data_IF_844825180170
#
_entry.id   IF_844825180170
#
_cell.length_a   1.000
_cell.length_b   1.000
_cell.length_c   1.000
_cell.angle_alpha   90.00
_cell.angle_beta   90.00
_cell.angle_gamma   90.00
#
_symmetry.space_group_name_H-M   'P 1'
#
loop_
_entity.id
_entity.type
_entity.pdbx_description
1 polymer ?
#
# COMPACT_ATOMS: atom_id res chain seq x y z
N UNK A 1 -31.45 -16.08 -20.78
CA UNK A 1 -30.76 -15.00 -19.65
C UNK A 1 -29.98 -15.59 -18.46
N UNK A 2 -30.61 -15.96 -17.10
CA UNK A 2 -30.13 -16.21 -15.93
C UNK A 2 -29.08 -16.95 -15.93
N UNK A 3 -28.59 -17.68 -17.16
CA UNK A 3 -27.38 -18.64 -16.94
C UNK A 3 -25.96 -18.05 -16.94
N UNK A 4 -25.92 -16.71 -17.94
CA UNK A 4 -24.20 -16.62 -17.90
C UNK A 4 -24.07 -15.13 -17.32
N UNK A 5 -25.19 -14.58 -16.22
CA UNK A 5 -25.11 -13.80 -15.43
C UNK A 5 -25.25 -14.28 -13.96
N UNK A 6 -25.73 -15.68 -13.37
CA UNK A 6 -25.00 -16.44 -12.02
C UNK A 6 -23.51 -17.24 -12.45
N UNK A 7 -23.30 -17.14 -13.48
CA UNK A 7 -21.32 -17.91 -13.82
C UNK A 7 -20.63 -16.68 -13.98
N UNK A 8 -21.19 -15.24 -13.91
CA UNK A 8 -20.50 -14.28 -13.54
C UNK A 8 -20.04 -14.03 -12.13
N UNK A 9 -21.68 -14.28 -11.80
CA UNK A 9 -21.64 -14.00 -10.27
C UNK A 9 -21.10 -14.78 -9.32
N UNK A 10 -20.88 -15.93 -9.63
CA UNK A 10 -19.71 -17.26 -9.17
C UNK A 10 -18.40 -16.83 -9.41
N UNK A 11 -17.99 -16.51 -10.33
CA UNK A 11 -16.34 -16.14 -11.14
C UNK A 11 -16.45 -15.04 -9.98
N UNK A 12 -17.02 -13.89 -10.13
CA UNK A 12 -16.37 -12.88 -8.83
C UNK A 12 -16.31 -13.45 -7.43
N UNK A 13 -17.51 -13.86 -6.85
CA UNK A 13 -17.56 -14.23 -5.81
C UNK A 13 -16.33 -15.47 -4.93
N UNK A 14 -15.57 -16.34 -6.66
CA UNK A 14 -14.86 -17.17 -6.18
C UNK A 14 -13.29 -16.63 -6.52
N UNK A 15 -13.57 -15.46 -7.63
CA UNK A 15 -11.69 -14.60 -7.58
C UNK A 15 -11.90 -13.93 -5.85
N UNK A 16 -13.07 -12.97 -5.33
CA UNK A 16 -12.80 -12.41 -4.41
C UNK A 16 -12.13 -13.20 -2.74
N UNK A 17 -13.13 -14.20 -2.91
CA UNK A 17 -12.57 -15.53 -2.51
C UNK A 17 -11.32 -15.89 -2.05
N UNK A 18 -10.61 -16.27 -3.56
CA UNK A 18 -9.43 -16.36 -4.11
C UNK A 18 -8.59 -15.72 -3.08
N UNK A 19 -8.65 -14.05 -3.32
CA UNK A 19 -7.69 -13.21 -3.25
C UNK A 19 -7.98 -12.98 -1.60
N UNK A 20 -8.75 -12.93 -1.16
CA UNK A 20 -9.10 -12.82 0.77
C UNK A 20 -8.42 -14.20 1.22
N UNK A 21 -7.98 -15.18 0.67
CA UNK A 21 -7.32 -16.37 1.24
C UNK A 21 -5.91 -16.22 0.66
N UNK A 22 -5.49 -15.97 -0.49
CA UNK A 22 -4.01 -14.82 -0.63
C UNK A 22 -3.59 -14.52 0.36
N UNK A 23 -4.56 -13.39 0.68
CA UNK A 23 -4.12 -12.09 1.43
C UNK A 23 -3.95 -12.73 3.02
N UNK A 24 -4.76 -13.49 3.64
CA UNK A 24 -5.27 -14.27 5.12
C UNK A 24 -3.39 -15.67 4.97
N UNK A 25 -3.08 -15.95 3.84
CA UNK A 25 -2.25 -16.58 3.68
C UNK A 25 -0.40 -15.39 3.97
N UNK A 26 -0.63 -14.58 3.17
CA UNK A 26 0.61 -13.83 3.34
C UNK A 26 0.67 -13.13 4.57
N UNK A 27 -0.38 -12.79 5.31
CA UNK A 27 -0.24 -12.15 7.16
C UNK A 27 -0.08 -13.21 7.72
N UNK A 28 -0.49 -14.54 7.58
CA UNK A 28 -0.58 -15.54 8.15
C UNK A 28 1.39 -15.73 8.21
N UNK A 29 1.96 -15.80 7.35
CA UNK A 29 3.03 -15.67 6.83
C UNK A 29 3.97 -14.94 7.80
N UNK A 30 3.36 -13.36 7.75
CA UNK A 30 3.97 -12.20 8.11
C UNK A 30 3.85 -12.27 9.37
N UNK A 31 3.12 -13.06 9.97
CA UNK A 31 2.41 -12.34 11.50
C UNK A 31 3.66 -13.82 12.08
N UNK A 32 3.72 -14.57 11.26
CA UNK A 32 5.03 -15.79 11.93
C UNK A 32 5.98 -15.13 12.22
N UNK A 33 6.63 -14.07 11.27
CA UNK A 33 7.66 -12.97 11.52
C UNK A 33 7.37 -12.09 12.27
N UNK A 34 6.53 -11.96 12.61
CA UNK A 34 6.03 -10.26 13.10
C UNK A 34 6.83 -9.08 12.51
N UNK A 35 7.29 -9.05 11.79
CA UNK A 35 7.69 -8.01 10.99
C UNK A 35 7.75 -8.67 9.26
N UNK A 36 8.11 -7.38 8.64
CA UNK A 36 8.20 -7.18 6.68
C UNK A 36 7.38 -6.20 6.00
N UNK A 37 8.00 -5.94 4.76
CA UNK A 37 7.58 -5.00 3.79
C UNK A 37 7.03 -5.60 2.64
N UNK A 38 6.00 -5.35 2.28
CA UNK A 38 4.92 -6.09 1.34
C UNK A 38 4.80 -4.93 0.20
N UNK A 39 5.40 -5.32 -1.20
CA UNK A 39 5.45 -4.12 -2.04
C UNK A 39 3.95 -4.88 -3.16
N UNK A 40 3.09 -3.87 -3.46
CA UNK A 40 1.68 -4.41 -3.69
C UNK A 40 1.75 -3.51 -5.16
N UNK A 41 2.43 -4.34 -6.53
CA UNK A 41 2.51 -3.62 -7.78
C UNK A 41 1.31 -3.05 -7.98
N UNK A 42 0.67 -1.97 -8.97
CA UNK A 42 -0.17 -2.26 -9.47
C UNK A 42 -0.11 -1.46 -11.22
N UNK A 43 -1.09 -1.99 -12.16
CA UNK A 43 -1.04 -0.91 -13.47
C UNK A 43 -2.08 0.51 -12.97
N UNK A 44 -2.48 1.25 -14.00
CA UNK A 44 -3.03 2.39 -13.88
C UNK A 44 -4.20 1.94 -14.44
N UNK A 45 -4.64 0.60 -15.10
CA UNK A 45 -5.81 -0.01 -15.37
C UNK A 45 -6.85 -1.11 -14.23
N UNK A 46 -5.45 -1.26 -13.28
CA UNK A 46 -5.96 -2.22 -12.57
C UNK A 46 -7.32 -1.40 -11.23
N UNK A 47 -7.74 -2.28 -10.04
CA UNK A 47 -8.35 -1.93 -9.38
C UNK A 47 -7.91 -1.83 -7.81
N UNK A 48 -6.87 -1.44 -7.26
CA UNK A 48 -6.09 -1.42 -6.49
C UNK A 48 -6.50 -1.11 -5.02
N UNK A 49 -7.66 -0.40 -5.48
CA UNK A 49 -8.60 -0.24 -4.09
C UNK A 49 -9.75 -0.93 -3.49
N UNK A 50 -9.87 -1.87 -4.62
CA UNK A 50 -10.38 -3.26 -3.35
C UNK A 50 -9.38 -4.25 -3.09
N UNK A 51 -8.33 -4.32 -3.27
CA UNK A 51 -7.42 -4.92 -2.65
C UNK A 51 -7.20 -4.17 -1.30
N UNK A 52 -6.84 -2.78 -1.29
CA UNK A 52 -6.74 -1.92 -0.07
C UNK A 52 -7.94 -1.86 0.79
N UNK A 53 -8.98 -2.53 0.48
CA UNK A 53 -10.13 -2.25 1.08
C UNK A 53 -10.22 -3.87 1.78
N UNK A 54 -9.79 -5.19 1.08
CA UNK A 54 -9.75 -6.15 1.76
C UNK A 54 -8.50 -6.00 2.69
N UNK A 55 -7.81 -5.75 2.96
CA UNK A 55 -6.56 -5.42 3.74
C UNK A 55 -6.81 -4.80 5.13
N UNK A 56 -7.34 -3.82 4.46
CA UNK A 56 -7.92 -2.86 6.21
C UNK A 56 -9.12 -3.63 6.84
N UNK A 57 -10.00 -4.57 5.95
CA UNK A 57 -10.99 -4.82 6.75
C UNK A 57 -10.69 -6.21 7.55
N UNK A 58 -9.41 -7.11 6.59
CA UNK A 58 -8.86 -8.30 7.22
C UNK A 58 -7.92 -7.48 8.65
N UNK A 59 -7.71 -6.25 8.63
CA UNK A 59 -7.08 -5.98 9.80
C UNK A 59 -7.51 -5.56 10.91
N UNK A 60 -8.51 -5.03 10.24
CA UNK A 60 -9.80 -4.38 11.56
C UNK A 60 -10.36 -5.93 12.15
N UNK A 61 -10.78 -6.76 10.98
CA UNK A 61 -10.93 -8.09 12.29
C UNK A 61 -10.02 -8.69 12.86
N UNK A 62 -8.65 -8.32 13.26
CA UNK A 62 -7.87 -8.89 13.71
C UNK A 62 -7.45 -7.66 15.03
N UNK A 63 -7.99 -6.33 15.12
CA UNK A 63 -7.99 -5.20 16.22
C UNK A 63 -7.01 -4.28 15.66
N UNK A 64 -6.14 -4.59 14.62
CA UNK A 64 -5.47 -3.77 13.97
C UNK A 64 -5.64 -2.70 13.26
N UNK A 65 -5.49 -1.61 13.96
CA UNK A 65 -5.91 -0.13 12.85
C UNK A 65 -4.51 0.40 12.41
N UNK A 66 -4.14 0.15 11.45
CA UNK A 66 -2.74 0.49 10.67
C UNK A 66 -2.37 2.50 10.60
N UNK A 67 -1.18 2.75 10.71
CA UNK A 67 -0.72 4.58 9.51
C UNK A 67 -1.50 3.90 8.58
N UNK A 68 -1.71 5.40 7.89
CA UNK A 68 -1.68 5.22 6.87
C UNK A 68 -1.31 6.76 6.22
N UNK A 69 0.27 6.34 5.19
CA UNK A 69 0.77 7.90 4.59
C UNK A 69 0.65 7.75 3.19
N UNK A 70 -0.60 8.73 3.13
CA UNK A 70 -1.75 9.30 2.07
C UNK A 70 -0.87 10.58 1.15
N UNK A 71 -0.28 9.73 -0.31
CA UNK A 71 1.01 10.78 -0.65
C UNK A 71 -0.02 10.83 -1.90
N UNK A 72 -0.03 12.38 -2.02
CA UNK A 72 -0.88 12.66 -3.43
C UNK A 72 -2.41 12.63 -3.56
N UNK A 73 -3.45 12.70 -2.24
CA UNK A 73 -4.73 12.51 -2.64
C UNK A 73 -5.20 11.18 -2.88
N UNK A 74 -4.18 10.23 -2.66
CA UNK A 74 -4.37 8.56 -3.10
C UNK A 74 -5.17 7.69 -2.39
N UNK A 75 -5.57 8.30 -1.13
CA UNK A 75 -6.50 7.11 -0.20
C UNK A 75 -7.41 7.90 -0.78
N UNK A 76 -7.71 9.59 -1.35
CA UNK A 76 -9.13 10.22 -1.56
C UNK A 76 -9.78 9.54 -2.65
N UNK A 77 -8.48 8.91 -3.74
CA UNK A 77 -9.13 8.40 -4.92
C UNK A 77 -9.56 6.97 -4.53
N UNK A 78 -8.92 6.21 -3.66
CA UNK A 78 -8.90 5.27 -3.58
C UNK A 78 -11.00 4.66 -3.01
N UNK A 79 -10.88 5.75 -2.07
CA UNK A 79 -12.34 5.56 -1.34
C UNK A 79 -13.30 6.09 -2.20
N UNK A 80 -13.23 6.93 -3.12
CA UNK A 80 -13.88 7.88 -4.43
C UNK A 80 -14.42 6.54 -5.37
N UNK A 81 -13.11 5.62 -5.84
CA UNK A 81 -13.51 4.35 -6.83
C UNK A 81 -14.26 3.25 -6.14
N UNK A 82 -14.44 3.13 -4.74
CA UNK A 82 -15.00 1.97 -3.99
C UNK A 82 -15.95 2.57 -3.89
N UNK A 83 -16.68 3.73 -3.36
CA UNK A 83 -18.02 4.58 -3.73
C UNK A 83 -18.82 4.33 -5.34
N UNK A 84 -17.92 4.56 -5.90
CA UNK A 84 -18.34 4.35 -7.29
C UNK A 84 -18.58 3.08 -7.52
N UNK A 85 -18.33 2.02 -6.94
CA UNK A 85 -18.48 0.45 -7.23
C UNK A 85 -19.66 0.12 -6.05
N UNK A 86 -20.00 1.31 -4.93
CA UNK A 86 -20.98 1.19 -4.11
C UNK A 86 -20.92 -0.25 -2.96
N UNK A 87 -19.58 0.01 -2.56
CA UNK A 87 -18.34 -0.70 -1.59
C UNK A 87 -18.59 0.93 -0.60
N UNK A 88 -18.72 0.79 0.51
CA UNK A 88 -18.39 1.38 1.65
C UNK A 88 -17.24 1.13 2.55
N UNK A 89 -16.21 1.81 2.63
CA UNK A 89 -14.70 1.73 3.60
C UNK A 89 -15.07 2.42 4.55
N UNK A 90 -14.91 2.86 5.28
CA UNK A 90 -14.75 3.62 6.56
C UNK A 90 -13.49 4.13 6.99
N UNK A 91 -12.94 4.98 7.02
CA UNK A 91 -11.38 5.24 7.56
C UNK A 91 -11.45 6.31 8.20
N UNK A 92 -12.67 6.52 8.66
CA UNK A 92 -12.54 8.13 9.97
C UNK A 92 -11.81 7.55 10.70
N UNK A 93 -11.26 6.87 11.58
CA UNK A 93 -10.51 6.55 12.91
C UNK A 93 -9.38 5.98 12.37
N UNK A 94 -8.83 5.77 10.83
CA UNK A 94 -7.63 5.54 10.79
C UNK A 94 -7.00 6.80 10.82
N UNK A 95 -5.44 6.93 11.86
CA UNK A 95 -4.40 7.81 11.74
C UNK A 95 -3.50 8.20 9.84
N UNK A 96 -3.68 9.27 9.95
CA UNK A 96 -3.54 9.74 8.33
C UNK A 96 -2.00 10.59 8.63
N UNK A 97 -0.97 9.95 7.80
CA UNK A 97 -0.08 11.43 7.36
C UNK A 97 -0.12 11.68 6.10
N UNK A 98 -0.77 12.90 5.75
CA UNK A 98 -0.54 13.56 4.39
C UNK A 98 1.14 14.08 3.76
N UNK A 99 0.51 13.23 2.91
CA UNK A 99 2.15 13.97 2.01
C UNK A 99 2.07 14.39 0.43
N UNK A 100 2.02 15.53 0.28
CA UNK A 100 1.33 15.76 -1.31
C UNK A 100 0.14 15.86 -1.22
N UNK A 101 -1.20 17.01 -1.44
CA UNK A 101 -2.51 16.75 -2.03
C UNK A 101 -3.01 17.71 -0.42
N UNK A 102 -4.48 17.46 -0.65
CA UNK A 102 -5.45 18.59 -0.12
C UNK A 102 -6.90 17.89 0.49
N UNK A 103 -7.28 16.99 -0.25
CA UNK A 103 -7.84 16.06 0.37
C UNK A 103 -8.11 15.52 1.81
N UNK A 104 -8.83 16.27 2.65
CA UNK A 104 -8.61 15.08 4.23
C UNK A 104 -9.84 13.96 4.02
N UNK A 105 -8.93 12.82 4.34
CA UNK A 105 -9.51 11.92 4.30
C UNK A 105 -8.93 10.81 5.73
N UNK A 106 -10.06 10.15 6.39
CA UNK A 106 -9.01 9.57 7.81
C UNK A 106 -9.04 10.48 8.79
N UNK A 107 -8.21 9.76 10.02
CA UNK A 107 -7.86 10.55 10.87
C UNK A 107 -6.18 11.70 10.66
N UNK A 108 -6.31 12.79 9.82
CA UNK A 108 -4.90 13.34 9.24
C UNK A 108 -4.07 13.90 10.93
N UNK A 109 -3.55 13.19 11.46
CA UNK A 109 -2.82 13.62 12.15
C UNK A 109 -1.24 14.19 11.78
N UNK A 110 -1.18 14.39 10.63
CA UNK A 110 -0.27 15.44 10.61
C UNK A 110 0.02 15.95 8.66
N UNK A 111 0.62 16.67 8.27
CA UNK A 111 0.39 17.10 6.52
C UNK A 111 2.39 17.72 6.91
N UNK A 112 2.96 17.13 5.84
CA UNK A 112 4.28 17.63 4.79
C UNK A 112 3.53 17.72 3.30
N UNK A 113 4.09 19.56 3.55
CA UNK A 113 4.00 19.71 2.03
C UNK A 113 5.37 19.94 1.11
N UNK A 114 6.03 20.17 1.55
CA UNK A 114 7.82 20.84 1.26
C UNK A 114 8.38 19.07 0.97
N UNK A 115 8.30 18.50 -0.08
CA UNK A 115 9.08 17.36 0.65
C UNK A 115 10.89 17.43 -0.72
N UNK A 116 10.65 18.55 -1.28
CA UNK A 116 11.44 18.86 -2.13
C UNK A 116 13.14 19.01 -1.13
N UNK A 117 12.89 19.14 -0.21
CA UNK A 117 14.22 19.43 0.78
C UNK A 117 13.50 18.07 1.71
N UNK A 118 14.61 17.12 1.15
CA UNK A 118 14.57 16.15 1.95
C UNK A 118 14.59 15.93 3.76
N UNK A 119 16.43 16.71 3.83
CA UNK A 119 16.70 16.69 5.40
C UNK A 119 15.28 17.28 6.15
N UNK A 120 15.09 18.48 5.59
CA UNK A 120 13.65 18.89 6.66
C UNK A 120 12.40 17.75 6.03
N UNK A 121 12.42 17.02 5.11
CA UNK A 121 10.68 15.92 4.62
C UNK A 121 10.98 15.04 6.14
N UNK A 122 12.27 14.60 6.08
CA UNK A 122 12.71 13.76 7.09
C UNK A 122 12.40 14.02 8.48
N UNK A 123 13.16 15.11 8.83
CA UNK A 123 12.64 15.74 9.92
C UNK A 123 11.44 16.00 10.42
N UNK A 124 10.54 16.55 9.40
CA UNK A 124 9.22 16.83 9.75
C UNK A 124 7.99 15.41 9.80
N UNK A 125 8.27 14.36 9.22
CA UNK A 125 8.13 12.95 9.03
C UNK A 125 8.60 12.60 10.80
N UNK A 126 9.31 12.26 10.88
CA UNK A 126 9.63 12.00 12.08
C UNK A 126 9.18 12.53 13.34
N UNK A 127 8.70 13.47 13.43
CA UNK A 127 8.14 14.45 14.27
C UNK A 127 6.82 14.47 14.43
N UNK A 128 5.63 13.87 13.29
CA UNK A 128 4.88 13.78 12.88
C UNK A 128 4.44 12.40 13.25
N UNK A 129 5.55 11.55 13.26
CA UNK A 129 5.36 10.28 13.74
C UNK A 129 5.44 10.01 15.43
N UNK A 130 5.94 10.45 15.81
CA UNK A 130 5.53 10.75 17.51
C UNK A 130 4.20 10.91 18.17
N UNK A 131 3.75 11.39 17.16
CA UNK A 131 1.79 11.33 17.59
C UNK A 131 1.06 10.41 17.01
N UNK A 132 1.70 9.64 16.18
CA UNK A 132 0.81 8.14 15.74
C UNK A 132 0.37 7.12 16.82
N UNK A 133 -0.99 7.08 16.90
CA UNK A 133 -0.89 5.69 18.28
C UNK A 133 -0.25 4.50 18.11
N UNK A 134 0.25 4.10 19.23
CA UNK A 134 1.22 3.18 19.64
C UNK A 134 1.23 1.72 19.05
N UNK A 135 -0.18 1.49 18.99
CA UNK A 135 -0.88 0.17 18.08
C UNK A 135 -0.57 0.69 16.43
N UNK A 136 -0.89 1.37 16.72
CA UNK A 136 -0.95 2.11 14.99
C UNK A 136 0.68 2.01 14.59
N UNK A 137 1.29 2.57 14.83
CA UNK A 137 3.29 2.70 14.51
C UNK A 137 3.77 1.36 14.09
N UNK A 138 3.38 0.10 14.32
CA UNK A 138 3.83 -0.90 13.74
C UNK A 138 3.14 -1.92 12.59
N UNK A 139 1.97 -1.06 12.05
CA UNK A 139 1.53 -1.58 10.57
C UNK A 139 1.24 0.17 9.72
N UNK A 140 2.07 -0.25 8.94
CA UNK A 140 1.44 0.85 7.94
C UNK A 140 1.40 0.72 6.73
N UNK A 141 0.63 1.40 5.91
CA UNK A 141 0.08 1.58 4.18
C UNK A 141 0.74 2.92 4.14
N UNK A 142 1.64 2.66 3.26
CA UNK A 142 1.94 3.65 2.37
C UNK A 142 1.21 3.96 0.77
N UNK A 143 0.28 4.71 0.68
CA UNK A 143 -0.25 5.02 -0.94
C UNK A 143 0.45 6.10 -2.04
N UNK A 144 0.36 5.79 -3.05
CA UNK A 144 0.83 6.52 -3.88
C UNK A 144 2.51 7.09 -4.06
N UNK A 145 3.66 6.07 -3.23
CA UNK A 145 4.83 6.54 -3.46
C UNK A 145 5.35 6.65 -4.62
N UNK A 146 4.84 6.19 -5.87
CA UNK A 146 5.29 6.55 -7.08
C UNK A 146 5.49 7.86 -7.44
N UNK A 147 4.47 9.14 -6.52
CA UNK A 147 4.12 10.55 -6.87
C UNK A 147 5.52 11.19 -6.36
N UNK A 148 6.23 10.49 -5.08
CA UNK A 148 7.79 11.33 -5.51
C UNK A 148 8.03 11.10 -6.02
N UNK A 149 8.24 10.31 -7.35
CA UNK A 149 8.69 11.05 -9.10
C UNK A 149 8.73 12.07 -9.41
N UNK A 150 7.79 12.37 -9.34
CA UNK A 150 7.27 13.57 -10.15
C UNK A 150 7.91 15.18 -9.47
N UNK A 151 8.39 14.94 -8.08
CA UNK A 151 8.56 16.04 -7.35
C UNK A 151 10.74 16.16 -7.90
N UNK A 152 11.10 15.38 -8.66
CA UNK A 152 12.44 15.00 -8.85
C UNK A 152 12.72 14.24 -10.05
N UNK A 153 11.55 14.82 -11.31
CA UNK A 153 11.67 14.14 -12.49
C UNK A 153 13.19 14.70 -13.14
N UNK A 154 13.28 15.72 -12.97
CA UNK A 154 14.25 17.30 -13.67
C UNK A 154 15.68 16.58 -13.13
N UNK A 155 15.59 15.78 -12.14
CA UNK A 155 16.90 15.40 -11.25
C UNK A 155 17.03 14.08 -10.98
N UNK A 156 17.53 13.24 -11.60
CA UNK A 156 17.15 11.53 -11.73
C UNK A 156 18.36 11.21 -10.55
N UNK A 157 19.48 11.74 -10.18
CA UNK A 157 20.48 11.38 -9.42
C UNK A 157 20.17 11.98 -7.43
N UNK A 158 19.08 12.94 -7.50
CA UNK A 158 18.72 13.35 -6.40
C UNK A 158 17.33 12.08 -6.16
N UNK A 159 16.20 11.89 -6.99
CA UNK A 159 15.49 11.13 -7.21
C UNK A 159 16.04 9.48 -6.71
N UNK A 160 16.96 9.54 -7.20
CA UNK A 160 17.72 8.14 -6.80
C UNK A 160 18.05 7.75 -5.31
N UNK A 161 18.93 9.10 -4.82
CA UNK A 161 19.13 8.93 -3.47
C UNK A 161 18.13 9.40 -2.44
N UNK A 162 17.29 9.95 -2.63
CA UNK A 162 15.40 9.99 -2.13
C UNK A 162 15.64 8.59 -2.09
N UNK A 163 15.22 7.64 -2.89
CA UNK A 163 14.79 6.00 -2.91
C UNK A 163 15.49 5.39 -2.01
N UNK A 164 17.04 5.76 -2.48
CA UNK A 164 17.84 4.65 -1.27
C UNK A 164 17.94 4.89 -0.41
N UNK A 165 17.66 6.44 0.63
CA UNK A 165 17.06 6.49 1.97
C UNK A 165 15.64 6.38 2.41
N UNK A 166 14.74 6.66 1.35
CA UNK A 166 13.50 5.86 2.17
C UNK A 166 13.78 4.53 2.61
N UNK A 167 13.79 3.48 1.17
CA UNK A 167 13.88 2.35 1.66
C UNK A 167 14.77 1.70 2.78
N UNK A 168 15.77 2.18 2.62
CA UNK A 168 16.71 2.02 3.78
C UNK A 168 16.96 2.44 5.19
N UNK A 169 15.93 3.63 5.11
CA UNK A 169 15.81 4.38 6.59
C UNK A 169 14.55 4.08 7.18
N UNK A 170 13.46 4.55 6.27
CA UNK A 170 12.15 4.21 6.79
C UNK A 170 11.13 3.05 6.67
N UNK A 171 11.35 1.92 6.43
CA UNK A 171 10.77 0.65 5.98
C UNK A 171 11.82 -0.14 6.73
N UNK A 172 13.13 0.18 7.85
CA UNK A 172 13.93 -1.06 8.10
C UNK A 172 13.86 -0.38 9.71
N UNK A 173 12.67 0.38 10.47
CA UNK A 173 12.28 1.25 11.53
C UNK A 173 11.13 0.23 11.86
N UNK A 174 11.02 -0.72 12.69
CA UNK A 174 9.68 -1.08 13.78
C UNK A 174 9.57 -2.51 13.42
N UNK A 175 9.02 -3.13 14.29
CA UNK A 175 8.44 -4.37 14.31
C UNK A 175 7.08 -4.16 13.63
N UNK A 176 6.16 -4.61 12.65
CA UNK A 176 5.17 -4.99 11.98
C UNK A 176 5.12 -4.89 10.69
N UNK A 177 4.02 -4.82 9.88
CA UNK A 177 3.79 -4.92 8.72
C UNK A 177 3.71 -3.96 7.82
N UNK A 178 4.37 -3.52 6.52
CA UNK A 178 4.40 -2.42 6.00
C UNK A 178 3.80 -2.88 4.46
N UNK A 179 3.08 -2.09 4.25
CA UNK A 179 2.38 -2.60 3.06
C UNK A 179 2.34 -1.21 1.79
N UNK A 180 3.21 -1.36 1.03
CA UNK A 180 3.29 -0.26 -0.30
C UNK A 180 2.38 -0.34 -1.12
N UNK A 181 1.84 0.46 -1.90
CA UNK A 181 1.27 0.90 -2.81
C UNK A 181 2.33 1.23 -3.71
N UNK A 182 2.58 0.37 -4.94
CA UNK A 182 2.95 1.21 -5.92
C UNK A 182 2.82 0.74 -7.48
N UNK A 183 2.22 2.07 -8.28
CA UNK A 183 1.71 2.10 -9.46
C UNK A 183 2.94 2.41 -10.30
N UNK A 184 3.33 0.69 -11.22
CA UNK A 184 4.28 0.41 -12.13
C UNK A 184 3.70 0.96 -13.46
N UNK A 185 2.83 1.46 -13.81
CA UNK A 185 2.80 1.90 -15.36
C UNK A 185 3.29 3.96 -14.78
N UNK A 186 3.26 4.38 -13.82
CA UNK A 186 3.84 5.61 -13.49
C UNK A 186 5.54 5.58 -12.93
N UNK A 187 5.84 4.41 -12.06
CA UNK A 187 7.10 4.50 -11.68
C UNK A 187 8.00 4.23 -12.69
N UNK A 188 9.38 4.51 -12.02
CA UNK A 188 10.81 4.58 -13.09
C UNK A 188 10.89 3.05 -12.31
N UNK A 189 11.68 2.32 -13.81
CA UNK A 189 12.12 0.86 -13.64
C UNK A 189 13.10 0.97 -12.89
N UNK A 190 14.23 1.80 -12.52
CA UNK A 190 15.14 1.95 -11.55
C UNK A 190 14.52 1.59 -9.96
N UNK A 191 13.08 2.54 -9.51
CA UNK A 191 12.46 2.88 -8.66
C UNK A 191 11.57 1.33 -8.45
N UNK A 192 11.19 0.50 -9.23
CA UNK A 192 10.20 -0.86 -9.24
C UNK A 192 11.48 -1.53 -9.06
N UNK A 193 12.69 -1.61 -9.46
CA UNK A 193 13.60 -2.67 -9.28
C UNK A 193 14.29 -1.97 -8.05
N UNK A 194 14.60 -1.42 -7.44
CA UNK A 194 14.82 -1.00 -5.69
C UNK A 194 14.15 -1.39 -4.95
N UNK A 195 12.80 -1.01 -5.34
CA UNK A 195 11.57 -1.71 -4.35
C UNK A 195 11.48 -3.33 -4.54
N UNK A 196 11.58 -3.76 -5.20
CA UNK A 196 11.51 -5.39 -6.02
C UNK A 196 12.93 -5.97 -5.08
N UNK A 197 14.00 -5.30 -5.00
CA UNK A 197 14.62 -5.93 -4.14
C UNK A 197 14.68 -5.77 -2.58
N UNK A 198 14.36 -4.43 -1.90
CA UNK A 198 14.60 -3.87 -0.66
C UNK A 198 13.13 -4.73 0.01
N UNK A 199 12.04 -5.03 -0.78
CA UNK A 199 10.91 -5.82 0.07
C UNK A 199 10.96 -7.26 0.37
N UNK A 200 10.26 -7.58 0.88
CA UNK A 200 10.34 -9.33 1.42
C UNK A 200 9.56 -9.81 0.30
N UNK A 201 8.02 -9.10 0.30
CA UNK A 201 7.22 -9.82 -0.31
C UNK A 201 7.09 -8.78 -1.53
N UNK A 202 6.88 -9.25 -2.85
CA UNK A 202 5.90 -8.76 -4.32
C UNK A 202 4.74 -9.34 -4.85
N UNK A 203 3.78 -8.46 -4.67
CA UNK A 203 2.56 -9.40 -4.80
C UNK A 203 2.15 -8.14 -6.13
N UNK A 204 1.03 -8.85 -7.48
CA UNK A 204 1.07 -8.05 -8.45
C UNK A 204 -0.65 -7.85 -8.01
N UNK A 205 -1.33 -6.91 -8.48
CA UNK A 205 -2.83 -6.81 -8.59
C UNK A 205 -3.41 -6.98 -9.72
N UNK A 206 -4.29 -7.60 -10.39
CA UNK A 206 -4.55 -7.82 -11.63
C UNK A 206 -6.01 -8.09 -11.36
N UNK A 207 -6.79 -6.74 -12.18
CA UNK A 207 -7.76 -6.90 -12.19
C UNK A 207 -9.13 -6.69 -10.67
N UNK A 208 -8.23 -6.32 -9.70
CA UNK A 208 -8.50 -6.23 -8.44
C UNK A 208 -8.30 -7.78 -7.29
N UNK A 209 -7.60 -8.55 -8.07
CA UNK A 209 -7.47 -9.54 -7.60
C UNK A 209 -5.72 -9.40 -6.96
N UNK A 210 -5.44 -10.68 -6.38
CA UNK A 210 -3.46 -10.57 -5.90
C UNK A 210 -3.09 -11.52 -6.55
N UNK A 211 -1.91 -11.40 -6.88
CA UNK A 211 -0.81 -12.32 -7.57
C UNK A 211 0.27 -11.79 -7.08
N UNK A 212 0.77 -13.46 -6.59
CA UNK A 212 2.40 -13.59 -6.54
C UNK A 212 3.58 -13.36 -7.34
N UNK A 213 4.06 -12.31 -7.28
CA UNK A 213 5.75 -11.98 -7.95
C UNK A 213 7.00 -12.70 -6.66
N UNK A 214 6.99 -12.27 -6.21
CA UNK A 214 8.17 -12.76 -4.67
C UNK A 214 7.58 -13.18 -3.31
N UNK A 215 8.52 -14.55 -2.62
CA UNK A 215 7.84 -14.50 -1.54
C UNK A 215 9.29 -15.12 -1.08
N UNK A 216 9.55 -15.18 -0.07
CA UNK A 216 10.56 -15.10 1.03
C UNK A 216 10.83 -16.82 0.22
N UNK A 217 12.17 -17.59 0.27
CA UNK A 217 12.05 -18.90 0.23
C UNK A 217 11.91 -19.62 -0.96
N UNK A 218 11.27 -18.78 -2.24
CA UNK A 218 11.31 -19.60 -3.34
C UNK A 218 10.73 -20.68 -4.11
N UNK A 219 9.39 -20.57 -2.78
CA UNK A 219 8.56 -21.35 -3.10
C UNK A 219 7.12 -21.09 -3.66
N UNK A 220 7.73 -21.81 -5.39
CA UNK A 220 6.55 -21.74 -6.91
C UNK A 220 5.56 -22.09 -6.13
N UNK A 221 4.97 -21.59 -4.96
CA UNK A 221 3.35 -22.90 -5.51
C UNK A 221 2.33 -22.33 -6.30
N UNK A 222 2.32 -23.38 -7.42
CA UNK A 222 1.80 -23.46 -8.69
C UNK A 222 0.53 -23.12 -8.21
N UNK A 223 -0.37 -21.82 -8.68
CA UNK A 223 -1.92 -21.53 -8.35
C UNK A 223 -2.47 -22.70 -9.09
N UNK A 224 -3.21 -23.40 -9.15
CA UNK A 224 -4.48 -23.96 -10.12
C UNK A 224 -5.40 -23.62 -10.65
#
# INVERSE_FOLDING_TARGET
MGSKVEKVLKLVFLLSYRGSMMLGRIFESLETHKQGIVLLEYSSLDHPELVFADILNLWREKGINPLIVDIGNTLHIFIQHLRFKGIELDVDDVPVIKELGKARVGNVIGEISEVNDFDYHMAKYALITKKVPEESGEHTVVLGIEKFSFTFMDNPPKLERYFERITRSHLKFNNGIHILFLNVSMASPYFIKSLEQDCEYVLGVENGVLKRVKVPGGDIIEVP
#
